data_IF_258713107082
#
_entry.id   IF_258713107082
#
_cell.length_a   1.000
_cell.length_b   1.000
_cell.length_c   1.000
_cell.angle_alpha   90.00
_cell.angle_beta   90.00
_cell.angle_gamma   90.00
#
_symmetry.space_group_name_H-M   'P 1'
#
loop_
_entity.id
_entity.type
_entity.pdbx_description
1 polymer ?
#
# COMPACT_ATOMS: atom_id res chain seq x y z
N UNK A 1 13.49 -17.19 -20.16
CA UNK A 1 13.71 -17.21 -18.58
C UNK A 1 12.68 -16.71 -18.18
N UNK A 2 11.67 -17.23 -17.75
CA UNK A 2 10.60 -16.51 -17.10
C UNK A 2 11.52 -16.39 -15.32
N UNK A 3 11.22 -14.89 -14.56
CA UNK A 3 11.11 -14.61 -13.43
C UNK A 3 10.04 -15.25 -13.00
N UNK A 4 10.35 -15.91 -12.10
CA UNK A 4 9.19 -16.14 -10.67
C UNK A 4 9.31 -14.80 -9.58
N UNK A 5 7.73 -14.30 -10.41
CA UNK A 5 8.14 -13.00 -9.03
C UNK A 5 7.06 -13.70 -7.66
N UNK A 6 8.48 -13.65 -7.23
CA UNK A 6 7.75 -13.76 -5.75
C UNK A 6 6.82 -12.71 -5.44
N UNK A 7 5.31 -13.08 -4.85
CA UNK A 7 4.62 -12.17 -4.24
C UNK A 7 4.92 -11.88 -3.30
N UNK A 8 4.38 -10.07 -2.74
CA UNK A 8 5.02 -9.51 -1.72
C UNK A 8 3.35 -8.89 -1.23
N UNK A 9 2.49 -9.54 -0.59
CA UNK A 9 1.24 -9.54 0.25
C UNK A 9 1.56 -9.03 1.13
N UNK A 10 0.73 -7.62 1.57
CA UNK A 10 1.20 -6.79 2.63
C UNK A 10 -0.17 -7.27 4.00
N UNK A 11 -0.17 -7.59 4.70
CA UNK A 11 -0.99 -7.20 5.97
C UNK A 11 -0.92 -6.45 7.18
N UNK A 12 -2.03 -5.33 6.64
CA UNK A 12 -2.24 -4.39 7.75
C UNK A 12 -3.17 -4.68 9.10
N UNK A 13 -2.94 -4.73 10.17
CA UNK A 13 -4.06 -5.19 11.06
C UNK A 13 -4.44 -3.87 12.09
N UNK A 14 -3.62 -2.06 11.97
CA UNK A 14 -4.19 -1.35 12.22
C UNK A 14 -5.00 -1.28 11.57
N UNK A 15 -5.96 0.10 12.38
CA UNK A 15 -7.11 0.50 11.59
C UNK A 15 -6.76 1.67 11.03
N UNK A 16 -7.31 2.16 9.49
CA UNK A 16 -7.10 2.81 8.23
C UNK A 16 -7.90 3.97 8.38
N UNK A 17 -7.74 4.86 9.02
CA UNK A 17 -9.04 5.93 8.85
C UNK A 17 -8.52 7.39 8.00
N UNK A 18 -7.59 7.35 6.84
CA UNK A 18 -6.88 8.17 6.62
C UNK A 18 -6.02 7.66 6.07
N UNK A 19 -5.61 7.92 4.31
CA UNK A 19 -4.70 7.94 3.52
C UNK A 19 -3.26 7.68 4.38
N UNK A 20 -2.78 8.87 5.32
CA UNK A 20 -1.93 8.90 5.86
C UNK A 20 -1.61 7.49 7.18
N UNK A 21 -2.68 7.56 7.23
CA UNK A 21 -2.31 5.66 8.19
C UNK A 21 -1.90 4.31 7.56
N UNK A 22 -2.63 4.87 5.98
CA UNK A 22 -1.62 3.49 5.15
C UNK A 22 -0.36 3.97 4.52
N UNK A 23 -0.13 4.87 4.35
CA UNK A 23 0.83 5.58 4.26
C UNK A 23 2.46 5.26 5.02
N UNK A 24 1.73 5.47 6.45
CA UNK A 24 2.65 4.99 7.87
C UNK A 24 3.27 3.88 7.77
N UNK A 25 1.56 2.86 7.62
CA UNK A 25 1.60 1.77 8.06
C UNK A 25 2.59 0.47 6.67
N UNK A 26 2.60 1.25 5.46
CA UNK A 26 3.93 1.04 4.34
C UNK A 26 5.03 1.32 4.45
N UNK A 27 5.20 2.20 5.05
CA UNK A 27 6.80 2.88 5.74
C UNK A 27 6.99 1.67 6.49
N UNK A 28 6.62 1.80 7.61
CA UNK A 28 6.89 0.46 8.44
C UNK A 28 7.13 -0.75 8.37
N UNK A 29 6.16 -0.78 7.31
CA UNK A 29 6.23 -2.75 6.70
C UNK A 29 7.88 -2.75 5.32
N UNK A 30 7.79 -1.91 4.69
CA UNK A 30 8.69 -1.92 3.14
C UNK A 30 9.90 -1.10 3.91
N UNK A 31 9.96 -0.31 4.69
CA UNK A 31 11.31 0.44 4.80
C UNK A 31 11.48 0.42 6.17
N UNK A 32 12.60 -0.87 7.25
CA UNK A 32 12.54 -0.88 8.44
C UNK A 32 13.59 0.20 8.69
N UNK A 33 14.64 0.37 7.56
CA UNK A 33 15.94 0.64 8.11
C UNK A 33 15.62 2.81 8.12
N UNK A 34 14.29 2.96 8.14
CA UNK A 34 13.96 4.47 8.50
C UNK A 34 14.02 5.73 7.49
N UNK A 35 13.30 5.30 6.16
CA UNK A 35 13.15 5.93 4.58
C UNK A 35 12.17 6.17 6.03
N UNK A 36 11.42 7.83 5.14
CA UNK A 36 10.44 8.30 5.81
C UNK A 36 8.93 7.89 4.69
N UNK A 37 8.57 7.87 5.01
CA UNK A 37 6.74 6.99 5.10
C UNK A 37 6.09 7.99 3.82
N UNK A 38 5.67 7.93 3.06
CA UNK A 38 5.07 8.14 1.23
C UNK A 38 4.52 9.72 2.02
N UNK A 39 4.54 10.94 0.88
CA UNK A 39 3.56 11.98 1.54
C UNK A 39 2.46 12.18 0.45
N UNK A 40 2.95 11.20 0.05
CA UNK A 40 1.95 11.97 -1.20
C UNK A 40 1.52 10.41 -1.77
N UNK A 41 0.26 10.45 -3.03
CA UNK A 41 -0.07 9.08 -3.92
C UNK A 41 0.99 8.61 -4.85
N UNK A 42 1.68 9.57 -5.22
CA UNK A 42 2.80 9.23 -6.27
C UNK A 42 3.97 8.11 -5.34
N UNK A 43 4.48 8.67 -4.78
CA UNK A 43 5.49 8.44 -3.35
C UNK A 43 4.91 7.18 -2.76
N UNK A 44 3.36 6.78 -2.46
CA UNK A 44 2.97 5.58 -1.85
C UNK A 44 3.13 4.44 -3.45
N UNK A 45 2.92 5.05 -4.44
CA UNK A 45 2.95 4.08 -6.00
C UNK A 45 4.48 3.80 -6.51
N UNK A 46 5.13 4.46 -6.03
CA UNK A 46 6.74 4.06 -6.01
C UNK A 46 7.22 3.12 -5.15
N UNK A 47 6.52 3.35 -3.53
CA UNK A 47 7.04 2.57 -2.81
C UNK A 47 6.48 1.36 -2.85
N UNK A 48 5.32 0.76 -3.64
CA UNK A 48 4.43 -0.41 -3.88
C UNK A 48 4.99 -0.68 -4.73
N UNK A 49 5.22 -0.13 -6.06
CA UNK A 49 6.31 -0.72 -7.01
C UNK A 49 7.83 -1.44 -6.83
N UNK A 50 8.24 -0.38 -6.13
CA UNK A 50 9.73 -1.01 -5.99
C UNK A 50 10.00 -2.14 -4.98
N UNK A 51 8.89 -2.36 -4.37
CA UNK A 51 8.58 -3.46 -3.37
C UNK A 51 8.05 -4.97 -4.43
N UNK A 52 7.65 -4.27 -5.38
CA UNK A 52 6.74 -5.53 -5.64
C UNK A 52 5.20 -6.04 -5.66
N UNK A 53 4.60 -5.04 -4.21
CA UNK A 53 3.76 -5.58 -3.49
C UNK A 53 2.35 -5.80 -5.01
N UNK A 54 1.81 -7.20 -4.47
CA UNK A 54 0.78 -7.33 -5.59
C UNK A 54 -0.62 -7.14 -4.76
N UNK A 55 -0.31 -7.06 -3.79
CA UNK A 55 -1.80 -6.86 -2.55
C UNK A 55 -1.86 -6.73 -1.27
N UNK A 56 -2.64 -5.74 -0.83
CA UNK A 56 -2.79 -5.21 0.33
C UNK A 56 -4.26 -6.08 0.93
N UNK A 57 -3.90 -6.41 2.45
CA UNK A 57 -4.70 -7.37 3.07
C UNK A 57 -5.06 -6.27 4.43
N UNK A 58 -6.23 -5.50 4.94
CA UNK A 58 -6.06 -4.56 5.25
C UNK A 58 -7.31 -4.92 6.26
N UNK A 59 -7.31 -5.33 7.80
CA UNK A 59 -8.42 -6.13 8.87
C UNK A 59 -9.37 -5.01 8.82
N UNK A 60 -8.99 -4.03 9.16
CA UNK A 60 -9.81 -2.44 9.20
C UNK A 60 -9.91 -1.65 8.87
N UNK A 61 -10.29 -1.42 7.40
CA UNK A 61 -10.47 -0.45 6.48
C UNK A 61 -11.89 0.81 6.56
N UNK A 62 -10.96 1.89 7.05
CA UNK A 62 -12.38 2.80 7.42
C UNK A 62 -11.92 4.04 6.59
N UNK A 63 -11.47 4.33 5.68
CA UNK A 63 -10.83 5.10 4.77
C UNK A 63 -12.21 5.95 4.56
N UNK A 64 -11.82 7.76 4.56
CA UNK A 64 -13.24 8.36 4.05
C UNK A 64 -13.03 8.30 2.22
N UNK A 65 -13.69 8.56 1.72
CA UNK A 65 -14.39 8.10 0.71
C UNK A 65 -13.34 8.48 -0.56
N UNK A 66 -13.23 10.22 -0.21
CA UNK A 66 -11.97 10.49 -1.21
C UNK A 66 -11.07 10.32 -1.09
N UNK A 67 -10.58 9.78 0.23
CA UNK A 67 -8.83 8.99 -0.17
C UNK A 67 -8.69 7.64 -0.27
N UNK A 68 -10.72 6.80 -0.08
CA UNK A 68 -10.46 5.37 -0.43
C UNK A 68 -10.25 5.08 -2.28
N UNK A 69 -11.51 6.71 -2.89
CA UNK A 69 -11.12 6.55 -4.40
C UNK A 69 -9.79 6.48 -4.96
N UNK A 70 -8.56 7.52 -4.59
CA UNK A 70 -7.78 7.83 -4.57
C UNK A 70 -6.50 7.10 -4.28
N UNK A 71 -6.69 6.30 -3.67
CA UNK A 71 -5.98 4.92 -3.31
C UNK A 71 -6.09 3.70 -4.50
N UNK A 72 -8.14 3.53 -4.26
CA UNK A 72 -8.07 2.78 -5.09
C UNK A 72 -7.54 3.36 -6.38
N UNK A 73 -7.54 3.52 -7.30
CA UNK A 73 -7.65 4.18 -8.74
C UNK A 73 -5.62 4.10 -8.69
N UNK A 74 -5.51 4.42 -7.76
CA UNK A 74 -3.35 3.79 -7.72
C UNK A 74 -3.21 2.05 -7.22
N UNK A 75 -3.86 1.71 -6.74
CA UNK A 75 -3.81 0.24 -6.87
C UNK A 75 -4.42 -0.27 -8.08
N UNK A 76 -5.38 0.17 -8.53
CA UNK A 76 -5.88 -0.51 -10.23
C UNK A 76 -4.74 0.01 -11.06
N UNK A 77 -3.94 1.02 -11.41
CA UNK A 77 -3.09 1.36 -11.91
C UNK A 77 -2.21 0.38 -12.22
N UNK A 78 -1.21 -0.21 -10.45
CA UNK A 78 -0.33 -0.82 -10.11
C UNK A 78 -0.67 -2.73 -10.55
N UNK A 79 -1.70 -2.54 -10.60
CA UNK A 79 -2.54 -3.93 -10.58
C UNK A 79 -2.09 -4.40 -9.07
N UNK A 80 -2.48 -4.21 -7.69
CA UNK A 80 -2.24 -4.11 -6.66
C UNK A 80 -3.53 -4.51 -6.47
N UNK A 81 -4.06 -5.81 -5.53
CA UNK A 81 -5.40 -5.93 -4.77
C UNK A 81 -5.21 -5.77 -3.22
N UNK A 82 -6.86 -5.02 -3.02
CA UNK A 82 -6.83 -4.90 -1.75
C UNK A 82 -8.22 -5.93 -1.14
N UNK A 83 -7.69 -6.44 -0.07
CA UNK A 83 -8.74 -7.23 0.24
C UNK A 83 -8.67 -6.72 1.92
N UNK A 84 -10.49 -6.50 2.03
CA UNK A 84 -10.43 -5.50 3.33
C UNK A 84 -12.05 -6.69 3.99
#
# INVERSE_FOLDING_TARGET
MLKIKTRNPILITSPMRSRFDLYKALGCILNPKGFPAPNCLDEMADLLRDNGVDRVVCADWQLVYDDEVAILDVFRDLGVTLQR
#
